data_IF_479551373810
#
_entry.id   IF_479551373810
#
_cell.length_a   1.000
_cell.length_b   1.000
_cell.length_c   1.000
_cell.angle_alpha   90.00
_cell.angle_beta   90.00
_cell.angle_gamma   90.00
#
_symmetry.space_group_name_H-M   'P 1'
#
loop_
_entity.id
_entity.type
_entity.pdbx_description
1 polymer ?
#
# COMPACT_ATOMS: atom_id res chain seq x y z
N UNK A 1 19.57 -3.00 25.90
CA UNK A 1 18.46 -2.55 25.10
C UNK A 1 18.03 -1.25 26.36
N UNK A 2 17.95 -1.56 27.83
CA UNK A 2 17.58 -0.41 28.98
C UNK A 2 18.40 0.71 28.81
N UNK A 3 19.28 0.26 28.57
CA UNK A 3 20.35 2.23 28.51
C UNK A 3 20.11 3.00 27.34
N UNK A 4 18.98 2.53 26.35
CA UNK A 4 19.01 2.89 24.87
C UNK A 4 17.31 3.43 24.80
N UNK A 5 16.50 2.55 26.08
CA UNK A 5 14.96 2.17 26.03
C UNK A 5 14.22 2.61 24.73
N UNK A 6 14.65 1.75 23.76
CA UNK A 6 14.13 1.47 22.53
C UNK A 6 13.17 -0.07 23.15
N UNK A 7 11.69 0.90 22.65
CA UNK A 7 10.69 -0.09 22.27
C UNK A 7 10.70 -1.01 20.82
N UNK A 8 10.05 -1.84 20.51
CA UNK A 8 9.70 -2.83 19.48
C UNK A 8 8.69 -3.02 19.24
N UNK A 9 7.45 -2.45 18.39
CA UNK A 9 6.24 -2.50 18.00
C UNK A 9 5.98 -3.61 17.05
N UNK A 10 5.35 -4.53 16.87
CA UNK A 10 4.85 -5.42 15.58
C UNK A 10 3.22 -6.09 15.67
N UNK A 11 2.77 -5.71 14.29
CA UNK A 11 1.53 -6.42 14.39
C UNK A 11 0.64 -5.90 13.33
N UNK A 12 -0.62 -6.42 13.08
CA UNK A 12 -1.61 -5.95 11.48
C UNK A 12 -1.74 -4.35 11.64
N UNK A 13 -2.03 -4.09 10.88
CA UNK A 13 -2.47 -2.38 10.56
C UNK A 13 -3.61 -2.06 10.99
N UNK A 14 -3.92 -1.64 12.01
CA UNK A 14 -5.32 -0.93 12.11
C UNK A 14 -6.20 -0.25 11.41
N UNK A 15 -6.54 -0.89 10.16
CA UNK A 15 -7.10 -0.04 9.31
C UNK A 15 -8.15 1.47 9.92
N UNK A 16 -9.33 0.29 10.39
CA UNK A 16 -10.45 1.37 11.07
C UNK A 16 -9.80 2.47 11.87
N UNK A 17 -8.93 1.98 13.22
CA UNK A 17 -7.99 3.34 13.52
C UNK A 17 -8.01 5.10 13.15
N UNK A 18 -7.48 4.70 11.92
CA UNK A 18 -6.70 5.44 10.98
C UNK A 18 -7.47 5.82 9.45
N UNK A 19 -8.74 5.46 9.63
CA UNK A 19 -9.35 5.44 8.05
C UNK A 19 -10.37 7.09 8.10
N UNK A 20 -10.94 7.60 9.33
CA UNK A 20 -11.37 8.48 9.52
C UNK A 20 -10.29 9.95 9.38
N UNK A 21 -9.34 9.83 9.80
CA UNK A 21 -8.49 10.83 9.77
C UNK A 21 -7.55 10.93 8.39
N UNK A 22 -7.46 9.74 7.55
CA UNK A 22 -6.57 9.57 6.13
C UNK A 22 -7.57 10.14 5.34
N UNK A 23 -8.54 9.35 5.02
CA UNK A 23 -10.27 9.52 4.02
C UNK A 23 -9.70 11.06 3.59
N UNK A 24 -10.19 11.94 4.42
CA UNK A 24 -9.95 13.51 4.36
C UNK A 24 -8.93 13.80 3.41
N UNK A 25 -7.95 13.68 3.73
CA UNK A 25 -6.36 14.06 2.93
C UNK A 25 -5.85 13.67 1.79
N UNK A 26 -6.83 12.46 1.31
CA UNK A 26 -6.74 11.56 0.54
C UNK A 26 -7.49 12.14 -0.62
N UNK A 27 -9.00 12.50 -0.25
CA UNK A 27 -9.81 13.51 -0.83
C UNK A 27 -9.49 14.77 -1.09
N UNK A 28 -8.84 15.64 -0.15
CA UNK A 28 -8.61 16.86 -0.85
C UNK A 28 -6.98 16.80 -1.42
N UNK A 29 -6.29 15.79 -1.80
CA UNK A 29 -4.92 15.58 -2.25
C UNK A 29 -4.06 16.23 -1.61
N UNK A 30 -3.92 16.05 0.22
CA UNK A 30 -3.14 16.88 0.95
C UNK A 30 -2.15 15.30 0.94
N UNK A 31 -2.53 14.11 0.63
CA UNK A 31 -1.64 13.05 0.29
C UNK A 31 -2.54 12.49 -1.08
N UNK A 32 -1.31 11.65 -1.55
CA UNK A 32 -1.23 11.03 -2.82
C UNK A 32 -1.12 9.76 -3.03
N UNK A 33 -1.45 8.53 -2.07
CA UNK A 33 -1.41 7.23 -2.22
C UNK A 33 -1.04 6.47 -3.49
N UNK A 34 -1.97 6.99 -4.61
CA UNK A 34 -2.15 6.41 -5.61
C UNK A 34 -1.13 6.31 -6.72
N UNK A 35 0.69 6.84 -5.90
CA UNK A 35 1.63 7.44 -6.57
C UNK A 35 2.38 5.96 -6.50
N UNK A 36 1.75 5.08 -6.06
CA UNK A 36 2.32 4.05 -5.02
C UNK A 36 2.60 3.05 -6.81
N UNK A 37 1.55 3.10 -7.09
CA UNK A 37 0.82 2.13 -8.19
C UNK A 37 1.90 2.45 -9.43
N UNK A 38 2.79 1.66 -9.81
CA UNK A 38 4.06 1.59 -11.00
C UNK A 38 3.55 0.99 -12.11
N UNK A 39 2.27 0.59 -12.56
CA UNK A 39 1.48 -0.31 -13.42
C UNK A 39 0.02 -0.87 -13.14
N UNK A 40 -0.51 -0.62 -14.78
CA UNK A 40 -1.47 -0.72 -14.60
C UNK A 40 -2.22 -1.56 -15.72
N UNK A 41 -2.84 -2.53 -15.18
CA UNK A 41 -3.51 -4.14 -16.11
C UNK A 41 -4.98 -4.10 -16.12
N UNK A 42 -5.39 -4.87 -17.21
CA UNK A 42 -6.92 -5.39 -17.02
C UNK A 42 -6.62 -6.70 -15.63
N UNK A 43 -7.98 -6.88 -15.29
CA UNK A 43 -8.47 -7.57 -14.46
C UNK A 43 -8.30 -9.20 -15.17
N UNK A 44 -8.34 -9.52 -16.12
CA UNK A 44 -8.10 -10.47 -17.10
C UNK A 44 -6.48 -11.31 -16.91
N UNK A 45 -5.97 -10.29 -16.63
CA UNK A 45 -4.39 -10.46 -16.55
C UNK A 45 -3.76 -10.91 -15.02
N UNK A 46 -4.95 -10.56 -14.04
CA UNK A 46 -4.02 -10.64 -12.79
C UNK A 46 -3.09 -11.67 -12.46
N UNK A 47 -3.26 -13.13 -13.17
CA UNK A 47 -1.89 -14.00 -12.46
C UNK A 47 -0.87 -13.04 -13.33
N UNK A 48 -0.71 -12.75 -14.37
CA UNK A 48 0.94 -11.91 -14.80
C UNK A 48 1.10 -10.42 -14.02
N UNK A 49 -0.14 -10.09 -13.23
CA UNK A 49 0.21 -8.75 -12.42
C UNK A 49 0.85 -9.39 -11.41
N UNK A 50 0.37 -10.56 -11.02
CA UNK A 50 1.44 -11.33 -9.46
C UNK A 50 2.52 -11.97 -9.43
N UNK A 51 2.69 -12.37 -11.10
CA UNK A 51 3.75 -12.71 -11.12
C UNK A 51 4.97 -11.74 -11.52
N UNK A 52 4.88 -10.57 -11.60
CA UNK A 52 5.61 -8.81 -11.74
C UNK A 52 5.85 -8.73 -11.02
N UNK A 53 4.59 -8.68 -9.72
CA UNK A 53 5.30 -8.45 -8.16
C UNK A 53 6.08 -9.31 -7.75
N UNK A 54 6.46 -10.74 -7.84
CA UNK A 54 6.71 -11.96 -7.40
C UNK A 54 8.25 -11.62 -8.14
N UNK A 55 8.52 -11.45 -8.78
CA UNK A 55 10.08 -10.96 -10.22
C UNK A 55 10.09 -9.55 -9.80
N UNK A 56 9.37 -8.81 -8.93
CA UNK A 56 9.93 -7.53 -8.69
C UNK A 56 9.99 -6.73 -9.99
N UNK A 57 9.47 -6.75 -11.12
CA UNK A 57 9.22 -6.41 -12.43
C UNK A 57 8.14 -4.95 -11.99
N UNK A 58 7.08 -5.30 -10.94
CA UNK A 58 6.61 -4.13 -10.68
C UNK A 58 6.21 -4.20 -8.96
N UNK A 59 6.23 -2.68 -8.59
CA UNK A 59 5.70 -2.75 -7.08
C UNK A 59 4.52 -3.10 -6.72
N UNK A 60 3.73 -2.43 -6.80
CA UNK A 60 1.94 -2.44 -6.75
C UNK A 60 1.28 -1.89 -7.93
N UNK A 61 0.69 -3.24 -8.69
CA UNK A 61 0.20 -3.48 -9.94
C UNK A 61 -1.50 -2.79 -9.40
N UNK A 62 -2.23 -1.44 -10.40
CA UNK A 62 -3.40 -1.43 -10.05
C UNK A 62 -4.39 -1.97 -11.53
N UNK A 63 -5.54 -3.31 -11.18
CA UNK A 63 -5.76 -3.71 -11.81
C UNK A 63 -6.99 -3.15 -12.51
N UNK A 64 -8.02 -2.65 -13.56
CA UNK A 64 -9.28 -2.66 -14.22
C UNK A 64 -9.87 -3.28 -14.23
N UNK A 65 -11.44 -3.28 -13.95
CA UNK A 65 -12.57 -4.62 -13.90
C UNK A 65 -12.76 -4.80 -16.07
#
# INVERSE_FOLDING_TARGET
MFSSNVGVCGGVAPVRSYLDELLPDVLDGTIQPGRVFDAEMPLSDIAAAYAGMEERRAVKVLLHP
#
